data_IF_291513900963
#
_entry.id   IF_291513900963
#
_cell.length_a   1.000
_cell.length_b   1.000
_cell.length_c   1.000
_cell.angle_alpha   90.00
_cell.angle_beta   90.00
_cell.angle_gamma   90.00
#
_symmetry.space_group_name_H-M   'P 1'
#
loop_
_entity.id
_entity.type
_entity.pdbx_description
1 polymer ?
#
# COMPACT_ATOMS: atom_id res chain seq x y z
N UNK A 1 -18.77 23.69 -2.05
CA UNK A 1 -18.83 23.65 -0.79
C UNK A 1 -18.01 21.78 -0.64
N UNK A 2 -16.97 21.66 -0.16
CA UNK A 2 -16.65 20.31 0.03
C UNK A 2 -17.38 19.60 0.92
N UNK A 3 -17.83 18.23 0.71
CA UNK A 3 -18.23 17.74 1.42
C UNK A 3 -17.40 17.02 2.07
N UNK A 4 -16.81 17.23 3.10
CA UNK A 4 -15.79 16.75 4.05
C UNK A 4 -16.37 14.98 4.33
N UNK A 5 -15.55 14.40 3.82
CA UNK A 5 -15.85 12.61 3.35
C UNK A 5 -15.44 12.02 5.08
N UNK A 6 -15.99 11.34 5.11
CA UNK A 6 -15.76 10.79 6.59
C UNK A 6 -14.73 9.57 6.49
N UNK A 7 -13.17 9.84 7.14
CA UNK A 7 -12.14 9.61 7.24
C UNK A 7 -11.86 8.39 7.97
N UNK A 8 -10.58 7.92 7.55
CA UNK A 8 -9.86 6.79 8.94
C UNK A 8 -9.71 7.71 10.15
N UNK A 9 -8.95 9.06 9.55
CA UNK A 9 -8.57 9.67 10.97
C UNK A 9 -9.88 9.99 12.23
N UNK A 10 -11.31 10.04 11.51
CA UNK A 10 -12.48 9.98 12.05
C UNK A 10 -12.97 8.65 13.15
N UNK A 11 -12.82 7.49 12.55
CA UNK A 11 -12.82 6.33 13.51
C UNK A 11 -11.95 6.51 14.46
N UNK A 12 -10.65 6.59 14.27
CA UNK A 12 -9.49 7.03 15.25
C UNK A 12 -9.74 7.26 16.09
N UNK A 13 -10.03 8.77 15.95
CA UNK A 13 -10.48 10.20 16.71
C UNK A 13 -11.46 9.62 17.56
N UNK A 14 -12.44 8.96 17.16
CA UNK A 14 -14.28 8.15 17.90
C UNK A 14 -13.53 7.36 18.96
N UNK A 15 -12.16 6.27 18.29
CA UNK A 15 -11.85 5.44 19.52
C UNK A 15 -11.00 5.91 20.62
N UNK A 16 -9.82 7.04 20.34
CA UNK A 16 -9.34 7.74 20.97
C UNK A 16 -9.91 8.38 22.34
N UNK A 17 -11.05 8.89 21.62
CA UNK A 17 -12.34 9.87 22.92
C UNK A 17 -12.53 8.67 23.61
N UNK A 18 -13.24 7.58 22.64
CA UNK A 18 -13.97 6.05 23.60
C UNK A 18 -12.78 5.86 25.10
N UNK A 19 -11.18 6.19 24.89
CA UNK A 19 -10.26 5.84 25.48
C UNK A 19 -10.02 4.25 25.28
N UNK A 20 -10.14 3.90 24.15
CA UNK A 20 -9.66 2.57 22.99
C UNK A 20 -8.56 2.49 22.84
N UNK A 21 -7.56 1.42 23.06
CA UNK A 21 -6.23 1.23 22.95
C UNK A 21 -6.68 0.98 21.11
N UNK A 22 -6.45 1.96 20.38
CA UNK A 22 -6.06 2.05 18.49
C UNK A 22 -4.80 1.48 18.30
N UNK A 23 -5.23 0.42 17.17
CA UNK A 23 -4.10 0.02 16.13
C UNK A 23 -4.64 0.33 14.86
N UNK A 24 -3.66 0.75 13.89
CA UNK A 24 -4.53 0.30 12.28
C UNK A 24 -3.38 -0.66 11.75
N UNK A 25 -4.39 -1.39 10.97
CA UNK A 25 -4.11 -3.13 10.05
C UNK A 25 -4.06 -2.65 8.92
N UNK A 26 -3.00 -2.73 8.08
CA UNK A 26 -2.86 -2.51 6.55
C UNK A 26 -3.38 -4.06 6.26
N UNK A 27 -4.27 -4.12 5.53
CA UNK A 27 -4.39 -5.05 5.19
C UNK A 27 -3.96 -5.31 3.34
N UNK A 28 -4.25 -6.55 2.92
CA UNK A 28 -4.41 -6.58 1.25
C UNK A 28 -5.60 -5.68 0.60
N UNK A 29 -6.29 -5.59 1.40
CA UNK A 29 -7.55 -5.08 0.74
C UNK A 29 -7.55 -3.58 1.31
N UNK A 30 -6.99 -2.96 1.99
CA UNK A 30 -7.16 -1.42 2.35
C UNK A 30 -6.91 -1.70 4.40
N UNK A 31 -7.11 -0.42 4.51
CA UNK A 31 -6.74 -0.43 6.56
C UNK A 31 -8.29 -0.57 7.14
N UNK A 32 -7.97 -1.37 7.89
CA UNK A 32 -8.99 -1.66 9.26
C UNK A 32 -8.30 -0.99 11.11
N UNK A 33 -9.16 -0.61 11.61
CA UNK A 33 -8.77 -0.03 12.84
C UNK A 33 -8.99 -0.51 13.83
N UNK A 34 -8.54 -1.12 14.62
CA UNK A 34 -9.12 -1.99 15.81
C UNK A 34 -9.00 -1.08 16.98
N UNK A 35 -9.75 -1.21 17.66
CA UNK A 35 -9.96 -0.48 19.38
C UNK A 35 -10.20 -1.34 20.46
N UNK A 36 -9.98 -1.64 21.25
CA UNK A 36 -9.42 -2.43 22.21
C UNK A 36 -9.32 -1.75 23.63
N UNK A 37 -10.63 -2.57 24.86
CA UNK A 37 -10.19 -1.91 25.98
C UNK A 37 -11.47 -2.87 26.90
N UNK A 38 -10.55 -3.53 28.37
CA UNK A 38 -10.45 -4.53 28.61
C UNK A 38 -11.09 -5.54 27.73
N UNK A 39 -11.91 -6.65 28.12
CA UNK A 39 -12.82 -7.51 27.36
C UNK A 39 -13.18 -7.02 26.07
N UNK A 40 -13.60 -5.72 26.00
CA UNK A 40 -14.62 -4.79 24.48
C UNK A 40 -13.28 -4.96 23.80
N UNK A 41 -13.50 -5.60 22.44
CA UNK A 41 -13.04 -5.36 21.03
C UNK A 41 -13.44 -5.10 20.01
N UNK A 42 -13.08 -4.30 19.05
CA UNK A 42 -13.89 -3.17 18.15
C UNK A 42 -13.09 -3.44 16.72
N UNK A 43 -13.63 -3.65 15.30
CA UNK A 43 -12.89 -3.15 14.25
C UNK A 43 -14.01 -2.06 13.48
N UNK A 44 -13.17 -0.99 12.73
CA UNK A 44 -13.64 -0.54 11.68
C UNK A 44 -13.00 -0.10 10.58
N UNK A 45 -13.85 -0.10 9.34
CA UNK A 45 -13.61 0.64 7.93
C UNK A 45 -14.32 1.43 7.82
N UNK A 46 -13.38 2.04 6.66
CA UNK A 46 -14.68 3.28 5.62
C UNK A 46 -14.84 2.22 4.28
N UNK A 47 -16.31 2.45 4.04
CA UNK A 47 -16.94 1.32 3.11
C UNK A 47 -17.64 2.22 1.81
N UNK A 48 -16.50 2.32 0.72
CA UNK A 48 -16.97 2.71 -0.49
C UNK A 48 -17.66 1.59 -1.16
N UNK A 49 -17.11 0.52 -1.08
CA UNK A 49 -16.94 -0.92 -1.89
C UNK A 49 -17.68 -2.12 -0.72
N UNK A 50 -19.20 -2.57 -0.46
CA UNK A 50 -19.03 -3.48 0.61
C UNK A 50 -18.87 -4.74 0.21
N UNK A 51 -18.28 -5.31 -0.51
CA UNK A 51 -17.72 -6.76 -0.59
C UNK A 51 -16.14 -6.32 -0.33
N UNK A 52 -15.46 -5.06 -0.73
CA UNK A 52 -13.75 -5.15 -0.24
C UNK A 52 -14.23 -4.33 1.57
N UNK A 53 -15.07 -3.91 1.57
CA UNK A 53 -15.22 -3.49 3.28
C UNK A 53 -15.17 -5.15 4.07
N UNK A 54 -15.94 -6.08 3.42
CA UNK A 54 -16.02 -7.04 4.27
C UNK A 54 -14.42 -8.08 3.92
N UNK A 55 -14.20 -7.95 3.02
CA UNK A 55 -12.78 -8.69 2.66
C UNK A 55 -11.99 -8.00 3.81
N UNK A 56 -11.75 -7.04 3.95
CA UNK A 56 -10.99 -6.61 5.22
C UNK A 56 -10.99 -6.49 6.33
N UNK A 57 -12.56 -6.81 6.74
CA UNK A 57 -12.95 -6.64 8.37
C UNK A 57 -12.60 -8.15 8.35
N UNK A 58 -12.86 -9.36 7.43
CA UNK A 58 -12.75 -11.06 7.73
C UNK A 58 -11.51 -11.27 8.14
N UNK A 59 -10.53 -10.45 7.77
CA UNK A 59 -8.81 -10.38 7.40
C UNK A 59 -8.81 -10.43 9.00
N UNK A 60 -9.29 -9.76 9.98
CA UNK A 60 -9.48 -10.16 11.32
C UNK A 60 -10.68 -9.59 12.02
N UNK A 61 -11.73 -10.28 12.09
CA UNK A 61 -12.78 -10.13 12.84
C UNK A 61 -12.20 -10.09 14.30
N UNK A 62 -13.15 -9.24 14.86
CA UNK A 62 -13.56 -8.52 16.37
C UNK A 62 -14.93 -8.98 16.86
N UNK A 63 -14.79 -8.49 17.95
CA UNK A 63 -16.25 -8.64 18.80
C UNK A 63 -17.32 -8.16 17.72
N UNK A 64 -17.11 -6.65 18.14
CA UNK A 64 -17.70 -6.16 16.79
C UNK A 64 -17.57 -5.44 15.68
N UNK A 65 -17.40 -4.99 14.59
CA UNK A 65 -17.15 -4.69 13.18
C UNK A 65 -18.09 -3.63 12.75
N UNK A 66 -17.20 -2.71 12.38
CA UNK A 66 -18.15 -1.83 11.86
C UNK A 66 -17.85 -1.39 10.05
N UNK A 67 -18.47 -1.54 9.04
CA UNK A 67 -18.44 -0.89 7.96
C UNK A 67 -19.13 0.31 7.68
N UNK A 68 -18.25 1.37 7.70
CA UNK A 68 -18.93 2.54 7.31
C UNK A 68 -18.53 3.71 5.89
N UNK A 69 -19.93 4.22 5.98
CA UNK A 69 -20.18 5.15 4.49
C UNK A 69 -21.34 5.43 4.72
N UNK A 70 -21.52 6.58 3.46
CA UNK A 70 -22.13 7.70 3.54
C UNK A 70 -23.62 6.90 2.86
N UNK A 71 -24.59 6.73 3.34
CA UNK A 71 -26.02 6.37 2.48
C UNK A 71 -26.10 4.68 2.99
N UNK A 72 -25.32 4.39 3.65
CA UNK A 72 -25.37 2.72 4.47
C UNK A 72 -26.50 2.82 5.19
N UNK A 73 -27.73 2.04 4.88
CA UNK A 73 -28.77 2.04 5.77
C UNK A 73 -28.07 0.94 6.94
N UNK A 74 -28.35 0.97 8.54
CA UNK A 74 -28.35 0.07 9.24
C UNK A 74 -28.81 -1.64 9.15
N UNK A 75 -27.50 -2.04 8.24
CA UNK A 75 -27.69 -3.26 7.94
C UNK A 75 -27.01 -4.31 9.00
N UNK A 76 -27.26 -5.52 9.52
CA UNK A 76 -26.45 -6.55 9.99
C UNK A 76 -26.00 -7.87 9.07
N UNK A 77 -24.70 -8.04 8.94
CA UNK A 77 -24.22 -9.16 7.94
C UNK A 77 -23.46 -10.26 9.23
N UNK A 78 -23.96 -11.43 9.35
CA UNK A 78 -23.39 -12.39 10.29
C UNK A 78 -21.94 -12.65 9.37
N UNK A 79 -20.85 -12.69 9.74
CA UNK A 79 -19.73 -13.71 9.18
C UNK A 79 -18.82 -14.08 9.98
N UNK A 80 -18.95 -15.71 9.94
CA UNK A 80 -18.38 -16.53 10.53
C UNK A 80 -18.40 -16.49 12.16
N UNK A 81 -19.87 -16.18 12.40
CA UNK A 81 -20.09 -16.02 13.71
C UNK A 81 -20.26 -15.23 14.79
N UNK A 82 -19.55 -13.89 13.80
CA UNK A 82 -19.04 -12.32 14.05
C UNK A 82 -20.11 -11.49 13.43
N UNK A 83 -20.56 -10.02 14.37
CA UNK A 83 -21.37 -9.58 13.31
C UNK A 83 -20.71 -8.36 12.62
N UNK A 84 -20.96 -7.84 11.62
CA UNK A 84 -20.91 -6.67 11.26
C UNK A 84 -21.73 -5.87 10.80
N UNK A 85 -21.70 -4.77 10.86
CA UNK A 85 -22.75 -3.64 11.21
C UNK A 85 -22.55 -2.35 9.80
N UNK A 86 -23.12 -2.25 9.16
CA UNK A 86 -22.79 -1.51 7.91
C UNK A 86 -23.67 0.14 8.28
N UNK A 87 -23.25 1.08 8.65
CA UNK A 87 -23.83 2.25 9.26
C UNK A 87 -23.18 3.11 8.73
N UNK A 88 -23.80 4.60 8.78
CA UNK A 88 -23.73 5.62 8.62
C UNK A 88 -22.51 6.98 9.18
N UNK A 89 -21.78 7.72 9.36
CA UNK A 89 -21.00 8.01 10.12
C UNK A 89 -21.36 8.68 11.69
N UNK A 90 -22.45 9.11 11.80
CA UNK A 90 -23.41 9.80 12.49
C UNK A 90 -23.89 8.42 13.30
N UNK A 91 -24.06 7.80 12.90
CA UNK A 91 -24.91 6.37 13.89
C UNK A 91 -23.32 5.59 14.37
N UNK A 92 -22.34 5.27 13.55
CA UNK A 92 -21.55 4.85 14.20
C UNK A 92 -20.81 5.79 15.31
N UNK A 93 -20.55 6.97 15.28
CA UNK A 93 -19.97 7.94 16.27
C UNK A 93 -21.32 7.64 17.56
N UNK A 94 -21.93 8.03 17.33
CA UNK A 94 -23.43 7.64 18.40
C UNK A 94 -23.48 6.61 19.25
N UNK A 95 -23.05 5.65 18.44
CA UNK A 95 -22.81 4.26 19.11
C UNK A 95 -22.20 4.07 20.60
N UNK A 96 -20.60 4.84 19.54
CA UNK A 96 -19.40 4.88 20.91
C UNK A 96 -19.88 5.67 21.99
N UNK A 97 -20.36 7.13 21.46
CA UNK A 97 -21.04 8.14 22.19
C UNK A 97 -22.00 7.86 23.52
N UNK A 98 -22.80 6.80 22.80
CA UNK A 98 -23.90 6.22 24.12
C UNK A 98 -23.01 4.85 25.11
N UNK A 99 -22.11 4.46 24.31
CA UNK A 99 -21.78 3.74 25.04
C UNK A 99 -20.26 3.93 26.42
N UNK A 100 -19.48 5.34 25.70
CA UNK A 100 -18.22 5.47 26.64
C UNK A 100 -18.23 6.83 27.29
N UNK A 101 -19.42 7.35 26.74
CA UNK A 101 -19.85 9.03 27.54
C UNK A 101 -18.75 10.12 27.45
N UNK A 102 -18.47 10.11 26.03
CA UNK A 102 -17.68 11.21 25.73
C UNK A 102 -18.04 12.94 25.32
N UNK A 103 -17.51 13.45 25.23
CA UNK A 103 -18.29 15.06 25.50
C UNK A 103 -18.66 16.01 23.92
N UNK A 104 -17.61 15.46 22.88
CA UNK A 104 -17.39 16.15 21.59
C UNK A 104 -18.92 15.59 20.94
N UNK A 105 -19.33 16.58 20.34
CA UNK A 105 -20.21 15.79 19.53
C UNK A 105 -19.86 15.26 18.73
N UNK A 106 -20.36 14.57 17.68
CA UNK A 106 -20.74 13.45 15.96
C UNK A 106 -20.53 14.55 15.03
N UNK A 107 -20.96 16.11 15.14
CA UNK A 107 -20.42 16.96 14.00
C UNK A 107 -19.39 18.16 14.40
N UNK A 108 -19.15 17.53 15.78
CA UNK A 108 -17.72 17.74 15.59
C UNK A 108 -16.42 17.49 15.38
N UNK A 109 -16.60 16.16 15.19
CA UNK A 109 -15.64 15.02 15.44
C UNK A 109 -15.10 14.81 13.59
N UNK A 110 -16.83 14.78 12.88
CA UNK A 110 -17.21 15.02 11.42
C UNK A 110 -16.32 16.10 10.93
N UNK A 111 -16.57 17.36 11.22
CA UNK A 111 -16.25 18.34 10.80
C UNK A 111 -14.73 18.98 11.02
N UNK A 112 -13.74 18.18 11.92
CA UNK A 112 -12.60 18.52 12.42
C UNK A 112 -11.66 17.84 11.45
N UNK A 113 -11.24 19.05 10.97
CA UNK A 113 -9.69 18.47 9.84
C UNK A 113 -8.25 19.16 10.43
N UNK A 114 -7.48 17.72 10.67
CA UNK A 114 -6.20 18.00 11.58
C UNK A 114 -5.54 18.84 10.77
N UNK A 115 -5.07 19.09 9.27
CA UNK A 115 -4.48 20.36 8.82
C UNK A 115 -4.82 21.10 8.89
N UNK A 116 -5.72 21.87 8.22
CA UNK A 116 -6.70 23.15 8.81
C UNK A 116 -6.16 23.58 9.95
N UNK A 117 -6.40 22.55 11.08
CA UNK A 117 -6.29 23.34 12.53
C UNK A 117 -4.66 23.47 12.65
N UNK A 118 -3.73 22.53 11.82
CA UNK A 118 -1.96 22.75 11.91
C UNK A 118 -2.13 24.15 11.07
N UNK A 119 -2.18 24.53 10.51
CA UNK A 119 -2.25 25.56 9.43
C UNK A 119 -2.14 26.60 10.61
N UNK A 120 -3.89 26.88 10.72
CA UNK A 120 -4.67 27.73 12.20
C UNK A 120 -3.40 27.96 13.28
N UNK A 121 -2.77 27.18 13.75
CA UNK A 121 -1.90 27.05 14.94
C UNK A 121 -0.62 27.93 14.58
N UNK A 122 -0.40 28.22 12.62
CA UNK A 122 1.24 29.23 12.62
C UNK A 122 0.20 30.48 11.90
N UNK A 123 1.38 31.62 12.34
CA UNK A 123 1.59 33.32 12.09
C UNK A 123 1.57 33.19 10.24
N UNK A 124 2.55 32.33 9.84
CA UNK A 124 2.98 31.99 8.24
C UNK A 124 2.34 30.94 7.71
N UNK A 125 1.33 30.81 6.74
CA UNK A 125 0.55 30.03 6.55
C UNK A 125 1.49 29.36 5.46
N UNK A 126 2.58 30.21 4.98
CA UNK A 126 3.29 29.61 3.63
C UNK A 126 4.64 28.62 4.55
N UNK A 127 5.20 28.55 5.89
CA UNK A 127 5.45 28.06 7.05
C UNK A 127 5.02 26.32 6.93
N UNK A 128 3.99 26.85 7.46
CA UNK A 128 3.23 25.46 7.90
C UNK A 128 2.70 24.51 6.98
N UNK A 129 2.29 25.39 5.55
CA UNK A 129 1.98 24.52 4.23
C UNK A 129 3.77 23.67 4.25
N UNK A 130 4.99 24.21 3.93
CA UNK A 130 6.27 23.76 3.88
C UNK A 130 6.50 22.67 4.95
N UNK A 131 6.13 22.99 5.91
CA UNK A 131 6.34 21.79 6.68
C UNK A 131 5.48 20.10 6.63
N UNK A 132 4.45 21.03 6.66
CA UNK A 132 3.06 19.66 5.80
C UNK A 132 3.51 18.60 4.62
N UNK A 133 4.47 19.38 3.75
CA UNK A 133 4.85 19.08 2.99
C UNK A 133 6.05 17.97 3.42
N UNK A 134 6.55 18.56 3.89
CA UNK A 134 7.74 18.01 4.52
C UNK A 134 7.89 16.74 5.93
N UNK A 135 6.20 16.70 6.48
CA UNK A 135 5.84 15.49 6.83
C UNK A 135 5.15 14.66 6.05
N UNK A 136 4.49 14.98 4.74
CA UNK A 136 4.10 14.27 3.71
C UNK A 136 5.32 13.29 2.80
N UNK A 137 6.46 14.03 2.85
CA UNK A 137 7.58 13.50 2.23
C UNK A 137 8.27 12.01 2.91
N UNK A 138 8.35 12.55 4.49
CA UNK A 138 8.93 11.83 5.17
C UNK A 138 8.04 10.53 5.18
N UNK A 139 6.82 10.87 5.31
CA UNK A 139 5.40 9.37 5.29
C UNK A 139 5.67 8.40 3.81
N UNK A 140 5.89 9.67 3.04
CA UNK A 140 6.00 8.52 1.96
C UNK A 140 7.37 7.59 1.31
N UNK A 141 8.36 8.49 1.95
CA UNK A 141 9.81 7.83 1.96
C UNK A 141 10.01 6.55 3.11
N UNK A 142 9.39 6.50 4.48
CA UNK A 142 9.24 5.74 5.75
C UNK A 142 10.35 6.17 6.50
N UNK A 143 11.18 5.91 6.15
CA UNK A 143 12.70 6.46 6.61
C UNK A 143 13.90 6.96 5.70
N UNK A 144 14.10 7.40 6.47
CA UNK A 144 15.44 8.56 5.70
C UNK A 144 16.69 8.90 6.34
N UNK A 145 17.83 8.16 5.89
CA UNK A 145 19.18 8.53 6.68
C UNK A 145 19.41 9.66 7.14
N UNK A 146 20.14 10.04 8.51
CA UNK A 146 20.55 11.06 8.94
C UNK A 146 21.99 11.02 8.26
N UNK A 147 22.32 10.86 6.85
CA UNK A 147 23.98 10.78 6.49
C UNK A 147 24.53 9.78 6.95
N UNK A 148 24.55 8.81 6.16
CA UNK A 148 26.14 7.65 6.03
C UNK A 148 25.88 7.64 4.80
N UNK A 149 26.91 7.23 3.46
CA UNK A 149 27.15 6.65 2.63
C UNK A 149 28.42 5.71 2.60
N UNK A 150 28.32 4.48 2.71
CA UNK A 150 29.40 3.67 2.61
C UNK A 150 29.53 3.08 1.29
N UNK A 151 30.38 3.95 0.21
CA UNK A 151 31.09 2.92 -0.88
C UNK A 151 31.65 2.02 -0.30
N UNK A 152 31.71 0.84 -1.34
CA UNK A 152 32.58 -0.30 -1.46
C UNK A 152 33.83 -0.06 -1.32
N UNK A 153 34.46 1.20 -1.62
CA UNK A 153 35.95 1.56 -1.64
C UNK A 153 36.58 2.87 -0.91
N UNK A 154 35.70 3.84 -0.34
CA UNK A 154 35.81 5.05 0.42
C UNK A 154 35.05 5.26 1.99
N UNK A 155 35.48 5.24 2.51
CA UNK A 155 34.87 5.82 3.75
C UNK A 155 34.90 7.16 3.82
N UNK A 156 33.99 8.11 3.03
CA UNK A 156 34.14 9.56 3.11
C UNK A 156 32.67 9.99 3.68
N UNK A 157 32.74 10.94 4.46
CA UNK A 157 31.08 11.44 5.06
C UNK A 157 30.77 12.12 3.93
N UNK A 158 30.01 11.65 2.87
CA UNK A 158 29.32 12.06 2.22
C UNK A 158 28.02 13.35 2.34
N UNK A 159 27.55 14.06 2.89
CA UNK A 159 26.36 15.55 3.35
C UNK A 159 25.65 15.40 2.07
N UNK A 160 24.88 14.23 2.16
CA UNK A 160 23.44 14.48 1.05
C UNK A 160 22.53 15.42 1.61
N UNK A 161 22.27 16.42 0.84
CA UNK A 161 21.57 17.76 1.80
C UNK A 161 20.29 16.79 1.75
N UNK A 162 19.23 17.14 2.37
CA UNK A 162 18.07 16.23 3.37
C UNK A 162 16.76 16.31 1.65
N UNK A 163 16.57 15.48 1.48
CA UNK A 163 16.10 15.74 -0.01
C UNK A 163 13.98 16.11 0.71
N UNK A 164 14.14 16.45 1.88
CA UNK A 164 13.05 16.36 2.96
C UNK A 164 13.40 17.94 3.22
N UNK A 165 13.21 19.14 3.13
CA UNK A 165 13.24 20.85 2.94
C UNK A 165 12.40 21.12 4.21
N UNK A 166 13.14 21.05 5.42
CA UNK A 166 11.95 21.25 6.48
C UNK A 166 12.20 20.04 7.68
N UNK A 167 13.06 19.24 7.43
CA UNK A 167 13.29 18.45 8.39
C UNK A 167 13.32 18.31 9.66
N UNK A 168 14.31 19.06 10.68
CA UNK A 168 14.62 19.55 11.50
C UNK A 168 13.85 20.34 12.09
N UNK A 169 12.82 21.34 11.55
CA UNK A 169 11.40 22.08 12.19
C UNK A 169 10.79 20.65 12.35
N UNK A 170 10.32 19.92 12.13
CA UNK A 170 9.14 18.76 11.90
C UNK A 170 9.95 17.97 13.08
N UNK A 171 11.32 17.57 13.31
CA UNK A 171 11.43 16.88 14.46
C UNK A 171 11.08 18.03 15.98
N UNK A 172 11.54 19.00 15.59
CA UNK A 172 11.37 19.98 16.66
C UNK A 172 10.64 20.41 16.76
N UNK A 173 9.67 20.61 15.98
CA UNK A 173 8.03 20.78 16.81
C UNK A 173 7.14 18.92 17.39
N UNK A 174 7.93 17.75 17.46
CA UNK A 174 7.67 16.77 18.09
C UNK A 174 7.19 15.80 16.99
N UNK A 175 6.95 16.31 15.62
CA UNK A 175 6.31 14.93 14.41
C UNK A 175 7.44 14.20 14.24
N UNK A 176 8.74 14.28 14.19
CA UNK A 176 9.65 13.69 13.61
C UNK A 176 10.56 13.54 14.89
N UNK A 177 11.07 12.13 14.69
CA UNK A 177 12.24 11.93 15.72
C UNK A 177 13.10 11.37 15.17
N UNK A 178 14.68 10.71 15.60
CA UNK A 178 15.78 9.93 14.74
C UNK A 178 16.17 8.96 15.96
N UNK A 179 16.46 7.64 14.74
CA UNK A 179 16.43 6.50 15.53
C UNK A 179 17.61 5.81 15.06
N UNK A 180 18.65 5.15 16.03
CA UNK A 180 19.97 4.13 15.44
C UNK A 180 19.29 2.51 14.93
N UNK A 181 19.32 2.62 13.65
CA UNK A 181 19.37 1.37 12.99
C UNK A 181 19.63 0.47 12.92
N UNK A 182 21.42 0.62 13.35
CA UNK A 182 22.63 -0.62 13.73
C UNK A 182 23.07 0.32 14.64
N UNK A 183 23.67 -0.85 15.42
CA UNK A 183 24.43 -0.79 16.51
C UNK A 183 25.81 -0.05 15.92
N UNK A 184 26.66 -0.61 14.69
CA UNK A 184 27.91 -0.60 14.55
C UNK A 184 28.60 -0.60 12.99
N UNK A 185 28.71 0.80 11.84
CA UNK A 185 28.20 2.17 12.30
C UNK A 185 27.04 2.15 12.56
N UNK A 186 27.30 3.46 13.70
CA UNK A 186 25.51 4.27 14.03
C UNK A 186 24.90 4.87 12.76
N UNK A 187 24.11 4.61 12.18
CA UNK A 187 23.56 4.68 10.98
C UNK A 187 21.85 4.90 11.69
N UNK A 188 21.52 6.63 11.76
CA UNK A 188 20.29 6.57 12.49
C UNK A 188 19.46 7.20 11.24
N UNK A 189 18.28 6.68 11.11
CA UNK A 189 17.15 7.13 10.44
C UNK A 189 16.68 8.35 11.03
N UNK A 190 16.10 9.34 10.40
CA UNK A 190 14.43 9.62 10.48
C UNK A 190 13.26 9.36 10.27
N UNK A 191 12.62 9.34 11.09
CA UNK A 191 11.05 8.82 10.61
C UNK A 191 10.35 10.09 11.50
N UNK A 192 8.66 9.54 11.33
CA UNK A 192 7.54 10.04 11.87
C UNK A 192 6.88 10.38 13.18
N UNK A 193 6.70 10.49 14.03
CA UNK A 193 5.79 10.02 15.32
C UNK A 193 4.57 9.28 14.87
N UNK A 194 3.92 9.16 15.76
CA UNK A 194 2.54 8.61 15.75
C UNK A 194 1.58 9.72 15.00
N UNK A 195 1.36 10.88 15.82
CA UNK A 195 1.05 12.70 15.08
C UNK A 195 1.20 13.15 13.74
N UNK A 196 2.73 12.76 13.69
CA UNK A 196 3.52 13.63 12.73
C UNK A 196 2.90 12.48 11.44
N UNK A 197 2.75 11.22 11.33
CA UNK A 197 1.87 9.95 10.44
C UNK A 197 0.38 10.32 10.09
N UNK A 198 -0.55 10.99 11.67
CA UNK A 198 -1.49 11.44 10.84
C UNK A 198 -1.88 12.59 9.97
N UNK A 199 -0.82 13.28 10.35
CA UNK A 199 -1.37 14.89 10.10
C UNK A 199 -0.57 14.78 8.34
N UNK A 200 -0.03 13.72 7.98
CA UNK A 200 1.09 13.58 6.59
C UNK A 200 -0.04 12.76 5.85
N UNK A 201 -1.11 12.07 6.58
CA UNK A 201 -1.98 11.07 5.74
C UNK A 201 -3.30 12.20 5.46
N UNK A 202 -3.40 13.17 6.41
CA UNK A 202 -4.67 14.18 6.19
C UNK A 202 -4.09 14.88 4.98
N UNK A 203 -2.63 15.84 4.88
CA UNK A 203 -2.43 16.27 3.85
C UNK A 203 -2.32 15.47 2.51
N UNK A 204 -1.95 13.81 2.55
CA UNK A 204 -2.33 13.12 1.42
C UNK A 204 -3.61 12.69 0.96
N UNK A 205 -4.62 12.74 1.52
CA UNK A 205 -6.08 12.76 1.66
C UNK A 205 -6.66 13.86 0.60
N UNK A 206 -6.18 15.28 1.50
CA UNK A 206 -6.34 16.15 1.03
C UNK A 206 -5.73 16.18 -0.86
N UNK A 207 -4.33 15.87 -0.97
CA UNK A 207 -3.86 15.61 -2.60
C UNK A 207 -4.87 14.60 -3.28
N UNK A 208 -5.08 13.39 -2.66
CA UNK A 208 -5.91 12.78 -3.65
C UNK A 208 -7.32 13.82 -3.76
N UNK A 209 -7.91 13.73 -2.84
CA UNK A 209 -9.02 14.37 -3.23
C UNK A 209 -9.05 15.73 -4.40
N UNK A 210 -8.10 16.66 -4.21
CA UNK A 210 -8.09 17.56 -5.36
C UNK A 210 -7.74 17.17 -6.87
N UNK A 211 -6.67 15.84 -6.61
CA UNK A 211 -6.41 15.14 -8.33
C UNK A 211 -7.51 14.12 -8.54
N UNK A 212 -8.49 13.99 -7.98
CA UNK A 212 -9.45 12.81 -8.65
C UNK A 212 -10.03 12.70 -10.12
N UNK A 213 -10.35 14.03 -10.48
CA UNK A 213 -10.04 14.20 -11.75
C UNK A 213 -9.03 13.89 -13.07
N UNK A 214 -8.19 13.91 -12.60
CA UNK A 214 -6.80 13.64 -13.28
C UNK A 214 -6.30 12.02 -13.10
N UNK A 215 -6.78 11.59 -11.92
CA UNK A 215 -6.32 10.26 -11.42
C UNK A 215 -7.62 9.33 -11.96
N UNK A 216 -9.22 10.19 -12.54
CA UNK A 216 -10.13 9.22 -13.37
C UNK A 216 -9.57 9.11 -14.58
N UNK A 217 -8.60 10.23 -15.37
CA UNK A 217 -8.39 10.31 -16.63
C UNK A 217 -7.30 9.23 -16.67
N UNK A 218 -6.10 9.01 -15.63
CA UNK A 218 -5.00 8.10 -15.62
C UNK A 218 -5.67 7.01 -15.52
N UNK A 219 -6.47 6.20 -14.96
CA UNK A 219 -7.31 5.55 -14.57
C UNK A 219 -7.70 4.88 -16.46
N UNK A 220 -8.46 5.59 -16.69
CA UNK A 220 -9.20 5.44 -18.15
C UNK A 220 -8.34 4.88 -18.78
N UNK A 221 -6.53 5.78 -19.25
CA UNK A 221 -5.61 5.73 -19.84
C UNK A 221 -5.21 4.40 -20.01
N UNK A 222 -4.89 3.62 -18.26
CA UNK A 222 -4.47 2.54 -18.12
C UNK A 222 -5.18 1.29 -18.27
N UNK A 223 -6.61 1.52 -18.11
CA UNK A 223 -7.42 0.81 -18.04
C UNK A 223 -7.63 0.32 -16.57
N UNK A 224 -8.93 0.08 -16.35
CA UNK A 224 -9.49 -0.10 -14.73
C UNK A 224 -8.63 -1.57 -14.39
N UNK A 225 -8.62 -2.69 -15.36
CA UNK A 225 -8.02 -3.91 -14.41
C UNK A 225 -6.41 -3.79 -14.45
N UNK A 226 -5.55 -3.08 -15.75
CA UNK A 226 -4.38 -2.84 -15.72
C UNK A 226 -3.83 -2.41 -14.35
N UNK A 227 -4.67 -1.16 -13.96
CA UNK A 227 -4.35 -0.79 -12.54
C UNK A 227 -4.55 -1.28 -11.15
N UNK A 228 -5.28 -2.47 -11.44
CA UNK A 228 -6.02 -3.03 -10.10
C UNK A 228 -4.33 -3.87 -9.69
N UNK A 229 -3.98 -4.51 -11.08
CA UNK A 229 -3.06 -5.67 -11.43
C UNK A 229 -1.68 -4.72 -10.93
N UNK A 230 -1.55 -3.50 -10.94
CA UNK A 230 -0.20 -2.83 -11.38
C UNK A 230 -0.10 -2.06 -9.26
N UNK A 231 -1.51 -1.90 -8.86
CA UNK A 231 -1.85 -1.55 -7.48
C UNK A 231 -0.94 -2.49 -6.82
N UNK A 232 -1.83 -3.86 -6.82
CA UNK A 232 -1.78 -4.86 -6.00
C UNK A 232 -0.36 -5.36 -6.41
N UNK A 233 -0.17 -5.16 -7.46
CA UNK A 233 1.42 -6.21 -7.69
C UNK A 233 2.34 -5.32 -6.60
N UNK A 234 2.37 -3.91 -6.84
CA UNK A 234 3.63 -3.13 -6.31
C UNK A 234 3.34 -3.26 -4.79
N UNK A 235 1.62 -3.18 -4.36
CA UNK A 235 1.09 -3.31 -2.96
C UNK A 235 2.39 -4.14 -1.70
N UNK A 236 2.85 -3.58 -0.64
CA UNK A 236 3.33 -3.81 -0.03
C UNK A 236 2.83 -3.51 1.26
N UNK A 237 3.39 -4.05 2.98
CA UNK A 237 2.96 -3.75 4.32
C UNK A 237 3.11 -2.21 4.33
N UNK A 238 3.89 -1.17 3.70
CA UNK A 238 3.98 -0.47 4.25
C UNK A 238 3.44 0.73 2.79
N UNK A 239 3.05 0.05 2.11
CA UNK A 239 2.36 0.97 0.89
C UNK A 239 3.09 0.47 -0.20
N UNK A 240 2.53 1.49 -1.56
CA UNK A 240 2.83 0.94 -2.82
C UNK A 240 4.83 1.13 -3.14
N UNK A 241 5.31 0.60 -3.72
CA UNK A 241 6.45 0.09 -4.15
C UNK A 241 7.13 -0.71 -5.24
N UNK A 242 7.62 -0.02 -6.14
CA UNK A 242 7.85 0.07 -7.57
C UNK A 242 9.85 0.23 -7.51
N UNK A 243 10.76 -0.63 -7.45
CA UNK A 243 11.93 -0.94 -7.54
C UNK A 243 12.04 -0.41 -8.95
N UNK A 244 12.86 0.93 -9.64
CA UNK A 244 13.18 1.20 -10.68
C UNK A 244 14.81 0.45 -11.16
N UNK A 245 14.37 -0.61 -12.32
CA UNK A 245 15.70 -1.10 -12.89
C UNK A 245 16.57 0.04 -13.45
N UNK A 246 17.84 -0.67 -13.21
CA UNK A 246 19.02 0.03 -13.54
C UNK A 246 18.89 -0.27 -15.42
N UNK A 247 18.53 0.59 -16.50
CA UNK A 247 18.98 0.03 -17.54
C UNK A 247 20.40 -0.91 -17.65
N UNK A 248 20.09 -2.23 -17.30
CA UNK A 248 20.79 -3.43 -17.73
C UNK A 248 20.75 -3.47 -18.99
N UNK A 249 21.37 -2.85 -20.05
CA UNK A 249 21.40 -3.06 -21.50
C UNK A 249 20.18 -3.61 -21.99
N UNK A 250 20.06 -2.44 -23.11
CA UNK A 250 19.17 -2.19 -24.37
C UNK A 250 18.16 -3.63 -24.25
N UNK A 251 16.84 -3.84 -24.71
CA UNK A 251 16.54 -4.21 -25.32
C UNK A 251 15.03 -3.18 -25.25
N UNK A 252 14.71 -2.19 -25.63
CA UNK A 252 13.55 -1.47 -26.72
C UNK A 252 12.82 -2.18 -27.47
N UNK A 253 11.86 -2.94 -27.44
CA UNK A 253 11.20 -3.40 -28.23
C UNK A 253 9.58 -2.96 -27.79
N UNK A 254 9.36 -1.74 -29.41
CA UNK A 254 8.04 -1.45 -29.81
C UNK A 254 7.74 -2.20 -30.27
N UNK A 255 6.15 -2.92 -30.21
CA UNK A 255 5.65 -3.92 -31.04
C UNK A 255 4.39 -4.20 -30.61
N UNK A 256 3.19 -3.36 -31.58
CA UNK A 256 2.16 -4.11 -30.89
C UNK A 256 1.69 -5.57 -31.69
N UNK A 257 0.90 -6.33 -31.50
CA UNK A 257 0.26 -7.50 -31.39
C UNK A 257 0.75 -8.79 -30.18
N UNK A 258 0.18 -10.00 -29.91
CA UNK A 258 0.20 -10.81 -29.12
C UNK A 258 1.63 -11.54 -29.05
N UNK A 259 2.49 -12.00 -29.64
CA UNK A 259 4.00 -12.21 -29.57
C UNK A 259 5.09 -11.63 -28.71
N UNK A 260 4.24 -10.45 -27.98
CA UNK A 260 5.48 -9.57 -27.35
C UNK A 260 5.08 -9.92 -25.60
N UNK A 261 4.50 -10.85 -25.51
CA UNK A 261 4.71 -11.26 -23.96
C UNK A 261 5.53 -12.12 -23.81
N UNK A 262 5.96 -13.07 -24.06
CA UNK A 262 6.76 -13.98 -24.91
C UNK A 262 8.49 -13.08 -24.27
N UNK A 263 8.76 -12.34 -25.33
CA UNK A 263 9.74 -11.66 -25.55
C UNK A 263 10.23 -10.47 -24.48
N UNK A 264 8.80 -10.15 -23.44
CA UNK A 264 9.11 -9.51 -22.44
C UNK A 264 8.71 -10.23 -21.14
N UNK A 265 8.47 -11.51 -20.90
CA UNK A 265 8.62 -11.94 -19.80
C UNK A 265 9.81 -12.35 -18.80
N UNK A 266 10.18 -11.55 -18.04
CA UNK A 266 11.95 -11.55 -17.74
C UNK A 266 12.77 -12.20 -16.69
N UNK A 267 11.34 -13.92 -16.92
CA UNK A 267 11.63 -14.66 -15.98
C UNK A 267 13.32 -15.32 -15.75
N UNK A 268 14.57 -14.62 -16.38
CA UNK A 268 15.38 -14.94 -16.50
C UNK A 268 16.16 -14.66 -15.27
N UNK A 269 15.84 -13.35 -14.67
CA UNK A 269 16.40 -13.29 -13.65
C UNK A 269 15.86 -13.85 -12.30
N UNK A 270 16.62 -14.97 -11.61
CA UNK A 270 16.12 -15.19 -10.70
C UNK A 270 16.12 -14.44 -9.23
N UNK A 271 16.64 -12.89 -9.25
CA UNK A 271 16.21 -12.21 -8.22
C UNK A 271 15.20 -11.67 -7.77
N UNK A 272 14.03 -11.63 -9.04
CA UNK A 272 13.20 -10.91 -9.37
C UNK A 272 12.40 -11.48 -8.62
N UNK A 273 12.34 -13.48 -8.52
CA UNK A 273 11.82 -14.04 -7.45
C UNK A 273 11.80 -13.89 -5.92
N UNK A 274 12.64 -12.85 -5.57
CA UNK A 274 12.89 -12.57 -4.40
C UNK A 274 11.80 -11.60 -3.79
N UNK A 275 11.13 -11.01 -5.31
CA UNK A 275 10.29 -9.80 -4.77
C UNK A 275 8.97 -10.23 -4.35
N UNK A 276 8.51 -12.07 -4.80
CA UNK A 276 7.59 -12.35 -4.58
C UNK A 276 7.42 -12.65 -2.98
N UNK A 277 8.71 -13.12 -2.40
CA UNK A 277 8.08 -12.90 -0.92
C UNK A 277 7.63 -11.70 -0.56
N UNK A 278 6.54 -11.95 0.60
CA UNK A 278 5.70 -11.14 1.24
C UNK A 278 4.69 -10.76 -0.17
N UNK A 279 4.01 -11.48 -0.10
CA UNK A 279 2.43 -11.62 -0.61
C UNK A 279 1.88 -12.12 0.58
N UNK A 280 0.03 -11.64 0.26
CA UNK A 280 -1.06 -12.20 1.51
C UNK A 280 -2.11 -12.67 0.68
N UNK A 281 -2.23 -12.71 -0.09
CA UNK A 281 -3.23 -13.54 -1.37
C UNK A 281 -2.82 -13.94 -2.63
N UNK A 282 -3.36 -14.90 -3.39
CA UNK A 282 -3.12 -15.45 -4.74
C UNK A 282 -3.59 -13.93 -5.86
N UNK A 283 -4.36 -12.98 -5.70
CA UNK A 283 -4.66 -12.31 -6.52
C UNK A 283 -3.35 -11.36 -6.32
N UNK A 284 -2.60 -11.14 -4.99
CA UNK A 284 -1.50 -10.07 -4.83
C UNK A 284 -0.05 -10.82 -5.89
N UNK A 285 -0.56 -12.27 -5.51
CA UNK A 285 0.70 -12.95 -6.05
C UNK A 285 0.98 -12.67 -7.49
N UNK A 286 -0.35 -13.19 -8.58
CA UNK A 286 -0.71 -12.70 -9.93
C UNK A 286 -0.50 -11.57 -10.39
N UNK A 287 -0.53 -10.51 -9.33
CA UNK A 287 -0.69 -8.88 -9.82
C UNK A 287 0.59 -8.55 -9.60
N UNK A 288 1.68 -9.20 -8.54
CA UNK A 288 2.85 -8.83 -8.75
C UNK A 288 3.55 -9.48 -9.48
N UNK A 289 3.44 -10.49 -10.19
CA UNK A 289 3.76 -11.23 -11.27
C UNK A 289 3.92 -10.75 -12.43
N UNK A 290 2.43 -10.09 -12.87
CA UNK A 290 2.67 -9.66 -14.29
C UNK A 290 2.93 -8.04 -13.93
N UNK A 291 2.49 -7.53 -12.82
CA UNK A 291 3.62 -6.34 -12.72
C UNK A 291 5.02 -6.26 -13.00
N UNK A 292 5.38 -7.39 -12.86
CA UNK A 292 7.19 -7.22 -12.71
C UNK A 292 7.59 -7.79 -13.96
N UNK A 293 6.89 -8.87 -14.35
CA UNK A 293 7.65 -9.88 -15.36
C UNK A 293 6.71 -9.49 -17.10
N UNK A 294 5.52 -9.10 -16.97
CA UNK A 294 4.68 -8.40 -18.13
C UNK A 294 4.85 -7.44 -18.71
N UNK A 295 4.63 -6.43 -17.25
CA UNK A 295 4.07 -5.08 -17.91
C UNK A 295 4.69 -3.76 -16.82
N UNK A 296 6.03 -3.98 -16.50
CA UNK A 296 6.35 -3.39 -15.87
C UNK A 296 7.29 -1.50 -16.38
N UNK A 297 7.24 -1.60 -17.61
CA UNK A 297 7.36 -0.29 -18.03
C UNK A 297 5.71 -0.01 -18.09
N UNK A 298 4.87 -0.05 -18.15
CA UNK A 298 3.49 0.45 -17.98
C UNK A 298 3.72 0.96 -16.43
N UNK A 299 3.75 0.09 -15.81
CA UNK A 299 3.56 0.29 -14.24
C UNK A 299 5.02 1.38 -14.20
N UNK A 300 5.99 1.64 -14.53
CA UNK A 300 6.47 3.18 -14.14
C UNK A 300 6.00 3.80 -14.69
N UNK A 301 5.62 4.15 -16.44
CA UNK A 301 4.45 4.86 -16.87
C UNK A 301 3.07 5.22 -15.98
N UNK A 302 2.74 4.42 -15.11
CA UNK A 302 1.67 4.57 -14.18
C UNK A 302 2.25 5.55 -13.05
N UNK A 303 3.29 4.78 -12.38
CA UNK A 303 3.89 5.98 -11.17
C UNK A 303 4.62 6.92 -11.36
N UNK A 304 5.06 7.22 -12.41
CA UNK A 304 5.50 8.46 -13.38
C UNK A 304 4.18 9.69 -13.44
N UNK A 305 2.81 9.34 -13.43
CA UNK A 305 2.11 9.99 -13.77
C UNK A 305 1.36 10.56 -12.56
N UNK A 306 1.69 9.25 -11.30
CA UNK A 306 1.16 9.64 -9.94
C UNK A 306 2.03 10.72 -9.62
N UNK A 307 3.58 10.11 -9.72
CA UNK A 307 4.28 11.63 -9.19
C UNK A 307 4.19 13.11 -9.61
N UNK A 308 3.55 12.91 -10.97
CA UNK A 308 3.11 14.58 -11.43
C UNK A 308 1.90 15.09 -10.84
N UNK A 309 0.91 13.83 -10.01
CA UNK A 309 -0.24 14.82 -9.63
C UNK A 309 0.71 14.60 -8.12
N UNK A 310 1.76 14.31 -7.48
CA UNK A 310 2.19 14.66 -6.17
C UNK A 310 1.62 13.16 -5.50
N UNK A 311 0.93 12.44 -5.79
CA UNK A 311 0.50 10.84 -4.92
C UNK A 311 1.28 9.81 -4.82
N UNK A 312 2.80 10.05 -5.84
CA UNK A 312 3.52 9.36 -5.77
C UNK A 312 5.25 10.04 -5.27
N UNK A 313 6.47 9.13 -5.36
CA UNK A 313 7.79 10.00 -5.44
C UNK A 313 8.28 9.22 -6.08
N UNK A 314 9.48 9.27 -6.72
CA UNK A 314 11.05 8.85 -7.22
C UNK A 314 11.60 8.93 -5.80
N UNK A 315 12.24 7.87 -4.85
CA UNK A 315 13.30 8.13 -4.05
C UNK A 315 14.16 7.65 -4.18
N UNK A 316 15.15 7.55 -3.93
CA UNK A 316 16.38 6.88 -3.23
C UNK A 316 16.46 6.01 -2.34
N UNK A 317 16.47 4.19 -2.43
CA UNK A 317 16.84 3.30 -1.56
C UNK A 317 18.01 3.01 -0.67
N UNK A 318 18.02 3.32 0.72
CA UNK A 318 18.61 3.14 1.36
C UNK A 318 19.05 1.64 1.55
N UNK A 319 19.95 0.57 2.15
CA UNK A 319 19.88 -0.24 3.26
C UNK A 319 20.38 0.02 4.31
N UNK A 320 19.92 -1.00 5.26
CA UNK A 320 20.25 -0.64 6.64
C UNK A 320 21.65 -0.02 7.19
N UNK A 321 22.45 0.01 6.27
CA UNK A 321 24.21 0.57 6.60
C UNK A 321 23.89 1.96 5.68
N UNK A 322 22.96 2.33 5.47
CA UNK A 322 22.61 4.16 4.57
C UNK A 322 23.30 3.40 3.14
N UNK A 323 23.66 2.76 2.48
CA UNK A 323 24.02 2.52 1.27
C UNK A 323 22.83 2.69 0.71
N UNK A 324 23.71 3.54 -0.69
CA UNK A 324 22.17 3.84 -1.66
C UNK A 324 22.36 2.45 -2.43
N UNK A 325 20.71 2.18 -2.58
CA UNK A 325 20.97 0.66 -3.25
C UNK A 325 19.68 0.76 -4.79
N UNK A 326 19.86 2.39 -5.43
CA UNK A 326 19.07 2.42 -6.30
C UNK A 326 17.89 3.33 -5.94
N UNK A 327 16.98 3.42 -6.82
CA UNK A 327 16.02 4.59 -6.81
C UNK A 327 14.43 3.45 -7.00
N UNK A 328 13.31 3.80 -6.17
CA UNK A 328 11.99 3.28 -6.33
C UNK A 328 11.18 4.04 -6.41
N UNK A 329 9.96 4.27 -6.86
CA UNK A 329 8.60 4.47 -6.86
C UNK A 329 8.02 4.26 -5.69
N UNK A 330 7.52 5.26 -4.71
CA UNK A 330 6.70 5.06 -3.91
C UNK A 330 5.72 6.07 -3.38
N UNK A 331 4.42 4.95 -2.86
CA UNK A 331 3.38 5.68 -2.70
C UNK A 331 2.45 5.50 -1.38
N UNK A 332 2.06 6.13 -1.09
CA UNK A 332 1.36 5.99 0.77
C UNK A 332 0.11 4.49 0.03
N UNK A 333 0.02 3.71 1.35
CA UNK A 333 -1.25 2.85 1.60
C UNK A 333 -2.68 3.26 0.90
N UNK A 334 -2.82 4.60 1.30
CA UNK A 334 -4.22 5.03 1.62
C UNK A 334 -4.13 5.23 -0.45
N UNK A 335 -3.22 5.40 -0.80
CA UNK A 335 -3.16 5.58 -2.35
C UNK A 335 -3.96 4.15 -3.06
N UNK A 336 -3.24 3.09 -2.79
CA UNK A 336 -3.49 1.66 -3.07
C UNK A 336 -4.64 1.36 -2.60
N UNK A 337 -5.15 1.46 -1.53
CA UNK A 337 -6.95 1.39 -1.35
C UNK A 337 -7.58 2.07 -1.89
N UNK A 338 -7.79 3.64 -2.34
CA UNK A 338 -8.41 3.88 -2.88
C UNK A 338 -8.68 3.40 -4.46
N UNK A 339 -7.20 3.26 -5.36
CA UNK A 339 -7.38 2.93 -6.42
C UNK A 339 -8.00 1.40 -6.78
N UNK A 340 -7.33 0.81 -5.36
CA UNK A 340 -8.52 -1.03 -5.32
C UNK A 340 -10.03 -0.89 -5.75
N UNK A 341 -10.16 0.08 -4.73
CA UNK A 341 -11.70 0.24 -4.15
C UNK A 341 -12.04 0.86 -5.92
N UNK A 342 -11.50 1.60 -6.81
CA UNK A 342 -12.20 1.96 -7.85
C UNK A 342 -11.99 0.91 -8.72
N UNK A 343 -10.98 0.03 -8.90
CA UNK A 343 -10.88 -0.80 -10.16
C UNK A 343 -10.80 -2.08 -9.49
N UNK A 344 -11.77 -2.29 -8.81
CA UNK A 344 -11.62 -3.74 -8.02
C UNK A 344 -12.60 -4.72 -8.99
N UNK A 345 -11.77 -5.83 -9.62
CA UNK A 345 -12.32 -7.08 -9.84
C UNK A 345 -11.93 -8.55 -9.41
N UNK A 346 -12.98 -9.42 -9.05
CA UNK A 346 -12.77 -10.59 -9.10
C UNK A 346 -11.92 -11.53 -9.93
N UNK A 347 -11.21 -12.63 -9.48
CA UNK A 347 -10.51 -13.36 -10.88
C UNK A 347 -11.03 -14.29 -10.54
N UNK A 348 -11.69 -15.25 -11.81
CA UNK A 348 -11.82 -16.14 -11.60
C UNK A 348 -11.13 -17.51 -11.03
N UNK A 349 -11.62 -18.32 -10.06
CA UNK A 349 -10.82 -19.64 -9.40
C UNK A 349 -10.48 -20.43 -10.35
N UNK A 350 -10.73 -20.53 -11.38
CA UNK A 350 -10.05 -21.26 -12.34
C UNK A 350 -8.54 -20.95 -13.16
N UNK A 351 -8.50 -19.11 -13.37
CA UNK A 351 -7.62 -18.75 -13.85
C UNK A 351 -6.62 -18.59 -12.70
N UNK A 352 -7.01 -18.38 -11.66
CA UNK A 352 -5.90 -18.75 -9.96
C UNK A 352 -5.50 -19.93 -9.64
N UNK A 353 -5.65 -20.61 -10.28
CA UNK A 353 -5.22 -22.36 -10.18
C UNK A 353 -4.60 -22.37 -11.17
N UNK A 354 -4.59 -22.27 -12.33
CA UNK A 354 -3.82 -22.81 -13.51
C UNK A 354 -2.68 -21.67 -13.80
N UNK A 355 -2.69 -20.41 -13.10
CA UNK A 355 -1.79 -19.89 -12.97
C UNK A 355 -0.63 -20.18 -11.96
N UNK A 356 -1.33 -20.54 -10.75
CA UNK A 356 -0.31 -20.85 -9.66
C UNK A 356 0.24 -22.56 -10.06
N UNK A 357 0.13 -23.10 -10.67
CA UNK A 357 0.55 -24.47 -11.45
C UNK A 357 1.49 -23.94 -12.25
N UNK A 358 1.20 -23.08 -12.98
CA UNK A 358 2.41 -22.43 -14.05
C UNK A 358 3.42 -21.92 -13.40
N UNK A 359 2.86 -21.09 -12.58
CA UNK A 359 4.10 -20.41 -11.69
C UNK A 359 4.68 -21.25 -10.82
N UNK A 360 4.10 -22.32 -10.03
CA UNK A 360 4.95 -23.22 -9.30
C UNK A 360 6.30 -23.93 -9.99
N UNK A 361 5.53 -24.91 -11.58
CA UNK A 361 6.87 -24.95 -12.53
C UNK A 361 7.98 -24.33 -12.76
N UNK A 362 7.19 -22.84 -13.41
CA UNK A 362 8.66 -22.09 -13.77
C UNK A 362 9.27 -21.84 -12.54
N UNK A 363 8.52 -21.30 -11.19
CA UNK A 363 9.39 -20.91 -10.42
C UNK A 363 10.59 -22.12 -10.06
N UNK A 364 10.32 -23.42 -9.55
CA UNK A 364 11.27 -24.82 -9.46
C UNK A 364 12.25 -24.86 -10.38
N UNK A 365 11.94 -25.03 -11.60
CA UNK A 365 12.72 -24.48 -12.98
C UNK A 365 14.16 -23.30 -12.72
N UNK A 366 13.52 -22.40 -12.57
CA UNK A 366 14.21 -20.90 -11.95
C UNK A 366 15.45 -21.23 -10.58
N UNK A 367 14.72 -21.52 -9.64
CA UNK A 367 15.23 -21.61 -8.37
C UNK A 367 15.80 -23.36 -8.06
N UNK A 368 16.47 -23.53 -8.45
CA UNK A 368 16.30 -25.25 -8.72
C UNK A 368 17.08 -25.58 -7.41
N UNK A 369 16.46 -26.98 -7.27
CA UNK A 369 17.01 -27.80 -5.94
C UNK A 369 15.95 -27.49 -4.53
N UNK A 370 16.56 -28.00 -3.21
CA UNK A 370 15.60 -27.94 -1.77
C UNK A 370 15.45 -26.46 -1.33
N UNK A 371 16.11 -25.35 -1.83
CA UNK A 371 16.38 -24.44 -1.42
C UNK A 371 14.78 -23.38 -2.06
N UNK A 372 14.58 -23.69 -3.79
CA UNK A 372 13.14 -23.38 -4.50
C UNK A 372 11.85 -24.09 -3.64
N UNK A 373 12.34 -25.29 -4.03
CA UNK A 373 10.54 -25.77 -2.83
C UNK A 373 10.65 -25.25 -1.28
N UNK A 374 11.81 -25.51 -0.38
CA UNK A 374 11.09 -24.64 0.54
C UNK A 374 11.04 -23.09 0.68
N UNK A 375 11.53 -22.50 -0.46
CA UNK A 375 10.68 -20.69 -0.77
C UNK A 375 9.12 -21.15 -0.98
N UNK A 376 9.10 -21.27 -2.16
CA UNK A 376 7.63 -22.34 -2.83
C UNK A 376 6.78 -22.40 -1.42
N UNK A 377 6.79 -23.50 -0.81
CA UNK A 377 6.32 -24.12 0.36
C UNK A 377 5.78 -22.36 1.57
N UNK A 378 6.98 -22.05 1.94
CA UNK A 378 6.83 -20.52 2.15
C UNK A 378 6.42 -19.88 2.09
N UNK A 379 6.17 -19.29 0.85
CA UNK A 379 5.13 -18.79 -0.16
C UNK A 379 3.53 -19.09 0.14
N UNK A 380 3.44 -20.52 -0.17
CA UNK A 380 1.99 -21.05 -0.67
C UNK A 380 1.40 -20.98 1.10
N UNK A 381 2.30 -21.43 2.24
CA UNK A 381 1.61 -21.23 3.40
C UNK A 381 1.05 -20.23 4.00
N UNK A 382 1.93 -19.17 3.40
CA UNK A 382 1.86 -17.44 4.13
C UNK A 382 0.34 -17.00 3.15
N UNK A 383 -0.01 -18.05 2.05
CA UNK A 383 -1.35 -17.60 1.12
C UNK A 383 -2.24 -18.69 1.55
N UNK A 384 -1.86 -19.51 2.61
CA UNK A 384 -3.24 -20.48 3.22
C UNK A 384 -3.38 -21.12 1.76
N UNK A 385 -2.73 -21.71 0.81
CA UNK A 385 -3.08 -22.33 0.27
C UNK A 385 -2.00 -23.96 -0.03
N UNK A 386 -2.65 -24.78 -0.82
CA UNK A 386 -2.02 -25.96 -0.44
C UNK A 386 -0.80 -26.24 -1.50
N UNK A 387 0.05 -26.94 -0.77
CA UNK A 387 1.12 -27.11 -2.29
C UNK A 387 0.90 -28.17 -3.01
N UNK A 388 1.15 -27.08 -4.43
CA UNK A 388 0.41 -28.41 -5.17
C UNK A 388 1.75 -29.29 -5.46
N UNK A 389 1.40 -30.49 -5.79
CA UNK A 389 2.00 -31.45 -6.36
C UNK A 389 2.62 -31.57 -7.22
N UNK A 390 4.61 -31.12 -7.45
CA UNK A 390 4.51 -30.62 -8.97
C UNK A 390 4.74 -32.05 -9.65
N UNK A 391 4.03 -32.55 -10.87
CA UNK A 391 4.73 -33.29 -11.35
C UNK A 391 5.09 -32.90 -12.65
N UNK A 392 6.23 -32.99 -13.10
CA UNK A 392 7.34 -32.42 -14.39
C UNK A 392 6.52 -31.87 -14.98
N UNK A 393 6.90 -30.43 -14.62
CA UNK A 393 6.17 -29.82 -16.12
C UNK A 393 6.78 -29.44 -17.37
N UNK A 394 6.15 -29.60 -18.44
CA UNK A 394 6.73 -29.53 -19.68
C UNK A 394 7.14 -28.73 -20.09
N UNK A 395 8.22 -28.64 -20.80
CA UNK A 395 8.82 -27.38 -21.87
C UNK A 395 7.85 -26.08 -22.22
N UNK A 396 6.77 -26.32 -22.47
CA UNK A 396 5.68 -25.44 -22.34
C UNK A 396 5.19 -24.75 -21.81
N UNK A 397 5.13 -24.39 -20.29
CA UNK A 397 4.72 -23.53 -19.34
C UNK A 397 4.95 -21.85 -19.86
N UNK A 398 6.13 -21.63 -20.14
CA UNK A 398 6.11 -20.02 -20.18
C UNK A 398 5.45 -19.61 -21.51
N UNK A 399 4.95 -20.16 -22.78
CA UNK A 399 4.06 -20.10 -23.71
C UNK A 399 2.06 -19.60 -22.81
N UNK A 400 2.14 -21.30 -21.77
CA UNK A 400 0.96 -21.18 -21.51
C UNK A 400 0.37 -19.97 -20.15
N UNK A 401 2.03 -19.53 -19.82
CA UNK A 401 1.45 -18.86 -19.25
C UNK A 401 1.96 -17.22 -19.88
N UNK A 402 2.37 -17.18 -20.74
CA UNK A 402 1.87 -15.89 -21.39
C UNK A 402 0.82 -15.76 -22.28
N UNK A 403 0.19 -16.76 -22.56
CA UNK A 403 -1.47 -16.88 -23.26
C UNK A 403 -2.02 -16.77 -22.19
N UNK A 404 -2.34 -17.27 -20.83
CA UNK A 404 -3.32 -17.00 -19.67
C UNK A 404 -2.76 -15.15 -18.83
N UNK A 405 -1.90 -15.05 -19.29
CA UNK A 405 -1.54 -13.47 -18.50
C UNK A 405 -2.28 -12.56 -20.07
N UNK A 406 -2.09 -13.09 -21.03
CA UNK A 406 -2.72 -12.44 -22.44
C UNK A 406 -4.40 -12.36 -21.90
N UNK A 407 -5.24 -13.69 -21.79
CA UNK A 407 -6.22 -13.57 -21.56
C UNK A 407 -6.61 -12.53 -20.36
N UNK A 408 -5.82 -12.66 -18.65
CA UNK A 408 -6.00 -11.91 -18.06
C UNK A 408 -5.89 -10.27 -18.37
N UNK A 409 -5.10 -9.84 -19.41
CA UNK A 409 -4.82 -8.65 -19.62
C UNK A 409 -5.61 -8.08 -20.95
N UNK A 410 -6.87 -9.21 -21.01
CA UNK A 410 -7.57 -8.90 -22.59
C UNK A 410 -9.27 -7.99 -22.48
N UNK A 411 -9.04 -8.79 -21.35
CA UNK A 411 -10.78 -9.01 -21.04
C UNK A 411 -10.90 -7.47 -19.83
N UNK A 412 -11.70 -6.49 -20.92
CA UNK A 412 -11.75 -4.48 -21.06
C UNK A 412 -12.79 -4.70 -19.94
#
# INVERSE_FOLDING_TARGET
>A
MSRISFDKFKILLTFKLSGLRTKRIFTPYGDLITGRKGGFSVSATVCENKELALKRITFKLHELNFAIGEGNKDEEIEVRGKKVVFCNPEDFIQFFKNKFRFKVSSREIIDYDITEEFIKSFEDKTEALAILNSMYLLYVYREFPEVFIHTKDTRVRMEIEPDIPLLEKVKNLGYGFSHPKTSHPKVRMNYLTDDGREIARSVFEHKLINSLTELETVIKKFGRRKVLLMTSGTLRKDGMFLKVREPDSVISLKGDTTPNILSNLYISDKSLFKELKDVQTPLQLISRFITLFAIYDEAIRFFNELEKMGLAIKSRIFSKWGVELGMAYRAPPELAEFLMEQCYFEMESEVVEEFVKLFTGMYLKAIEGIAGERMLNELFMGLDMEPIEVKRTPETSQLEMAELISSILSES
#
